data_IF_525922595440
#
_entry.id   IF_525922595440
#
_cell.length_a   1.000
_cell.length_b   1.000
_cell.length_c   1.000
_cell.angle_alpha   90.00
_cell.angle_beta   90.00
_cell.angle_gamma   90.00
#
_symmetry.space_group_name_H-M   'P 1'
#
loop_
_entity.id
_entity.type
_entity.pdbx_description
1 polymer ?
#
# COMPACT_ATOMS: atom_id res chain seq x y z
N UNK A 1 6.05 28.91 -8.96
CA UNK A 1 7.09 28.57 -10.37
C UNK A 1 5.54 28.30 -11.01
N UNK A 2 4.82 29.00 -11.87
CA UNK A 2 3.26 28.27 -11.88
C UNK A 2 4.23 28.30 -13.55
N UNK A 3 4.00 26.85 -14.16
CA UNK A 3 3.90 26.55 -15.63
C UNK A 3 2.76 27.23 -16.71
N UNK A 4 3.56 27.89 -17.53
CA UNK A 4 2.74 27.96 -18.77
C UNK A 4 1.92 26.62 -19.46
N UNK A 5 0.84 26.63 -19.17
CA UNK A 5 0.03 25.92 -20.64
C UNK A 5 -0.87 26.25 -21.48
N UNK A 6 -0.29 25.48 -22.45
CA UNK A 6 -1.05 25.49 -23.74
C UNK A 6 -2.26 25.20 -23.99
N UNK A 7 -3.12 24.35 -23.03
CA UNK A 7 -4.84 23.89 -23.45
C UNK A 7 -4.76 23.16 -22.30
N UNK A 8 -6.31 23.51 -21.63
CA UNK A 8 -6.72 22.32 -20.52
C UNK A 8 -8.63 21.93 -21.29
N UNK A 9 -8.62 20.31 -21.19
CA UNK A 9 -9.61 19.98 -20.97
C UNK A 9 -10.04 19.45 -19.87
N UNK A 10 -11.58 19.81 -19.83
CA UNK A 10 -11.58 19.18 -17.88
C UNK A 10 -13.13 18.42 -18.43
N UNK A 11 -13.20 17.00 -17.70
CA UNK A 11 -14.23 16.32 -17.24
C UNK A 11 -15.07 16.34 -15.96
N UNK A 12 -16.02 15.96 -15.59
CA UNK A 12 -16.64 15.50 -14.45
C UNK A 12 -16.51 14.37 -13.72
N UNK A 13 -15.93 13.70 -12.83
CA UNK A 13 -16.07 12.35 -12.18
C UNK A 13 -17.20 12.30 -11.31
N UNK A 14 -18.53 11.35 -11.83
CA UNK A 14 -19.16 11.34 -10.46
C UNK A 14 -18.75 9.66 -9.93
N UNK A 15 -18.75 10.06 -8.78
CA UNK A 15 -18.28 8.76 -7.62
C UNK A 15 -19.34 7.89 -7.34
N UNK A 16 -18.87 6.96 -7.07
CA UNK A 16 -20.00 5.46 -6.85
C UNK A 16 -21.03 6.11 -5.45
N UNK A 17 -22.46 6.09 -5.44
CA UNK A 17 -23.52 6.20 -4.17
C UNK A 17 -23.60 4.60 -3.93
N UNK A 18 -23.65 3.92 -2.29
CA UNK A 18 -23.44 2.83 -2.32
C UNK A 18 -24.52 3.33 -0.82
N UNK A 19 -25.30 2.04 -1.05
CA UNK A 19 -26.07 1.53 0.52
C UNK A 19 -25.41 0.80 1.53
N UNK A 20 -24.75 1.33 2.41
CA UNK A 20 -24.15 0.86 3.24
C UNK A 20 -24.86 -0.07 4.00
N UNK A 21 -24.77 -1.34 3.98
CA UNK A 21 -25.04 -2.90 4.21
C UNK A 21 -25.02 -2.91 6.02
N UNK A 22 -24.70 -2.08 6.64
CA UNK A 22 -24.85 -1.96 8.60
C UNK A 22 -26.18 -1.23 8.90
N UNK A 23 -26.49 -0.04 8.30
CA UNK A 23 -27.77 0.53 8.77
C UNK A 23 -28.44 1.28 7.58
N UNK A 24 -28.43 1.29 6.63
CA UNK A 24 -29.43 1.19 5.00
C UNK A 24 -29.34 2.23 4.89
N UNK A 25 -28.56 3.27 5.32
CA UNK A 25 -27.96 4.69 4.53
C UNK A 25 -27.60 4.57 2.94
N UNK A 26 -27.85 5.70 2.56
CA UNK A 26 -27.33 5.94 0.96
C UNK A 26 -26.25 6.81 1.21
N UNK A 27 -25.25 6.55 1.11
CA UNK A 27 -23.78 6.97 1.34
C UNK A 27 -22.85 7.43 -0.43
N UNK A 28 -22.71 8.61 -0.39
CA UNK A 28 -22.75 8.92 -1.90
C UNK A 28 -20.90 9.88 -1.74
N UNK A 29 -19.87 8.82 -2.37
CA UNK A 29 -18.85 9.39 -2.46
C UNK A 29 -18.72 10.40 -3.28
N UNK A 30 -17.70 11.47 -3.15
CA UNK A 30 -17.51 13.30 -3.20
C UNK A 30 -17.19 13.08 -4.90
N UNK A 31 -18.11 13.81 -5.61
CA UNK A 31 -18.00 13.62 -7.13
C UNK A 31 -16.24 14.62 -7.20
N UNK A 32 -15.94 14.63 -8.47
CA UNK A 32 -14.36 15.08 -8.70
C UNK A 32 -13.93 15.78 -9.88
N UNK A 33 -13.38 16.42 -10.10
CA UNK A 33 -13.44 17.38 -11.71
C UNK A 33 -11.98 16.90 -12.02
N UNK A 34 -11.90 16.10 -12.88
CA UNK A 34 -10.62 15.66 -13.65
C UNK A 34 -10.07 16.77 -15.22
N UNK A 35 -8.59 17.13 -14.73
CA UNK A 35 -8.48 18.47 -15.80
C UNK A 35 -7.06 17.30 -16.16
N UNK A 36 -7.23 17.68 -17.68
CA UNK A 36 -6.28 17.07 -18.79
C UNK A 36 -5.33 18.83 -19.05
N UNK A 37 -4.34 18.04 -18.83
CA UNK A 37 -3.08 19.52 -19.38
C UNK A 37 -2.11 19.60 -19.81
N UNK A 38 -2.19 19.99 -21.33
CA UNK A 38 -1.52 19.98 -22.03
C UNK A 38 -0.07 21.37 -21.98
N UNK A 39 1.14 20.78 -22.14
CA UNK A 39 2.62 21.29 -21.55
C UNK A 39 2.92 22.07 -23.35
N UNK A 40 3.57 23.06 -23.67
CA UNK A 40 4.33 23.52 -24.18
C UNK A 40 5.03 22.42 -25.30
N UNK A 41 4.99 22.24 -26.33
CA UNK A 41 5.89 21.05 -27.09
C UNK A 41 7.36 21.23 -26.60
N UNK A 42 8.65 22.27 -26.27
CA UNK A 42 9.65 21.95 -25.81
C UNK A 42 9.41 22.03 -24.50
N UNK A 43 8.23 21.02 -23.57
CA UNK A 43 8.40 20.77 -22.48
C UNK A 43 7.79 19.60 -21.98
N UNK A 44 8.49 18.21 -21.92
CA UNK A 44 7.88 17.26 -20.83
C UNK A 44 8.38 17.32 -19.86
N UNK A 45 6.74 16.04 -19.25
CA UNK A 45 6.34 16.09 -17.76
C UNK A 45 6.55 14.36 -17.48
N UNK A 46 7.08 13.96 -16.92
CA UNK A 46 6.64 12.36 -16.47
C UNK A 46 6.55 12.28 -14.77
N UNK A 47 5.48 11.52 -14.49
CA UNK A 47 4.84 11.58 -13.37
C UNK A 47 5.87 10.77 -12.22
N UNK A 48 6.66 11.87 -11.42
CA UNK A 48 7.98 10.67 -11.19
C UNK A 48 6.89 10.00 -9.57
N UNK A 49 8.23 8.72 -9.53
CA UNK A 49 7.94 8.08 -8.69
C UNK A 49 7.93 8.13 -7.73
N UNK A 50 6.90 8.39 -7.00
CA UNK A 50 6.68 8.07 -4.90
C UNK A 50 7.11 7.36 -4.36
N UNK A 51 7.16 6.12 -4.66
CA UNK A 51 7.03 5.04 -3.59
C UNK A 51 8.38 4.20 -4.27
N UNK A 52 9.60 4.94 -4.34
CA UNK A 52 10.65 4.32 -4.62
C UNK A 52 10.84 2.57 -3.36
N UNK A 53 11.36 1.73 -4.07
CA UNK A 53 11.70 0.37 -3.34
C UNK A 53 12.34 0.26 -1.78
N UNK A 54 13.47 1.38 -2.04
CA UNK A 54 14.29 1.11 -1.21
C UNK A 54 13.95 2.23 0.45
N UNK A 55 14.93 1.86 1.53
CA UNK A 55 14.80 2.06 2.49
C UNK A 55 13.79 1.91 3.61
N UNK A 56 12.70 1.39 3.42
CA UNK A 56 11.75 1.69 4.34
C UNK A 56 11.18 0.08 5.08
N UNK A 57 11.63 -0.82 3.95
CA UNK A 57 11.31 -2.41 3.67
C UNK A 57 12.27 -3.37 4.69
N UNK A 58 13.79 -2.80 5.11
CA UNK A 58 14.76 -3.25 5.59
C UNK A 58 14.28 -3.25 7.65
N UNK A 59 13.32 -2.49 8.02
CA UNK A 59 13.64 -1.96 9.55
C UNK A 59 12.36 -3.03 9.68
N UNK A 60 11.15 -2.58 9.22
CA UNK A 60 9.94 -3.54 9.65
C UNK A 60 10.20 -5.32 9.03
N UNK A 61 11.44 -5.57 8.69
CA UNK A 61 11.35 -6.79 7.79
C UNK A 61 12.14 -7.35 9.14
N UNK A 62 13.32 -6.54 9.80
CA UNK A 62 14.35 -7.18 11.11
C UNK A 62 13.08 -8.35 11.99
N UNK A 63 11.86 -7.58 12.44
CA UNK A 63 11.04 -8.65 13.56
C UNK A 63 10.65 -9.64 12.67
N UNK A 64 10.08 -9.39 11.43
CA UNK A 64 9.06 -10.68 10.82
C UNK A 64 10.61 -11.85 10.49
N UNK A 65 11.65 -11.57 10.36
CA UNK A 65 12.81 -12.53 10.05
C UNK A 65 12.95 -12.61 11.55
N UNK A 66 13.18 -12.16 12.49
CA UNK A 66 13.59 -12.67 14.65
C UNK A 66 12.50 -13.72 14.79
N UNK A 67 11.13 -13.44 13.96
CA UNK A 67 9.85 -14.17 14.17
C UNK A 67 10.00 -15.62 13.56
N UNK A 68 10.43 -15.46 12.30
CA UNK A 68 10.62 -16.48 11.44
C UNK A 68 11.64 -17.78 11.70
N UNK A 69 12.79 -17.00 11.79
CA UNK A 69 14.03 -17.68 12.73
C UNK A 69 13.68 -18.25 14.00
N UNK A 70 12.72 -17.93 15.09
CA UNK A 70 12.56 -18.09 16.09
C UNK A 70 11.58 -19.27 16.03
N UNK A 71 10.99 -19.52 14.99
CA UNK A 71 9.72 -20.51 14.67
C UNK A 71 10.46 -21.70 14.03
N UNK A 72 11.71 -21.05 13.34
CA UNK A 72 12.19 -22.81 12.56
C UNK A 72 13.03 -23.04 13.75
N UNK A 73 14.16 -22.35 14.55
CA UNK A 73 14.46 -23.09 15.73
C UNK A 73 13.64 -23.66 16.54
N UNK A 74 12.56 -23.54 17.31
CA UNK A 74 11.81 -23.87 17.45
C UNK A 74 11.15 -25.79 16.82
N UNK A 75 10.85 -25.83 16.20
CA UNK A 75 10.87 -26.85 15.14
C UNK A 75 11.98 -27.99 15.03
N UNK A 76 13.13 -27.16 14.95
CA UNK A 76 14.56 -28.03 14.94
C UNK A 76 14.42 -28.81 16.22
N UNK A 77 14.32 -28.05 17.75
CA UNK A 77 14.06 -28.67 18.70
C UNK A 77 13.27 -29.49 18.59
N UNK A 78 11.99 -29.92 18.29
CA UNK A 78 10.75 -30.10 18.85
C UNK A 78 11.13 -31.73 17.78
N UNK A 79 11.73 -31.65 16.79
CA UNK A 79 11.92 -32.71 16.14
C UNK A 79 12.50 -33.78 16.29
N UNK A 80 13.22 -34.22 17.31
CA UNK A 80 13.59 -35.35 18.05
C UNK A 80 12.68 -35.61 19.69
N UNK A 81 11.58 -34.83 19.59
CA UNK A 81 10.70 -35.51 20.57
C UNK A 81 9.46 -34.98 20.24
N UNK A 82 8.82 -35.96 19.54
CA UNK A 82 7.53 -34.93 19.40
C UNK A 82 6.44 -35.29 20.49
N UNK A 83 5.92 -34.36 21.03
CA UNK A 83 4.27 -34.22 21.82
C UNK A 83 4.70 -33.54 23.30
N UNK A 84 6.41 -33.88 23.28
CA UNK A 84 6.94 -32.96 24.89
C UNK A 84 6.99 -31.38 24.39
N UNK A 85 6.48 -30.73 25.82
CA UNK A 85 6.67 -29.28 25.34
C UNK A 85 8.09 -28.73 24.95
N UNK A 86 8.21 -28.04 24.73
CA UNK A 86 9.92 -27.67 24.92
C UNK A 86 10.72 -27.06 26.02
N UNK A 87 9.61 -26.44 26.75
CA UNK A 87 10.45 -26.37 28.24
C UNK A 87 10.59 -27.26 28.58
N UNK A 88 10.17 -28.35 28.72
CA UNK A 88 10.70 -29.84 29.33
C UNK A 88 11.68 -30.68 28.91
N UNK A 89 12.40 -30.02 28.14
CA UNK A 89 13.25 -30.40 27.32
C UNK A 89 14.97 -29.40 28.11
N UNK A 90 14.78 -29.91 29.42
CA UNK A 90 16.03 -29.89 29.99
C UNK A 90 17.37 -31.25 30.01
#
# INVERSE_FOLDING_TARGET
MFWEVDGALTTNGLRKTKIDQRQGFVTKEDDHKLAYVTLPREQSFKFPDLFPEDEKILDDNKSMDEAKQGFTRFLDKTKTRPGLPGWFSY
#
